data_IF_647379435853
#
_entry.id   IF_647379435853
#
_cell.length_a   1.000
_cell.length_b   1.000
_cell.length_c   1.000
_cell.angle_alpha   90.00
_cell.angle_beta   90.00
_cell.angle_gamma   90.00
#
_symmetry.space_group_name_H-M   'P 1'
#
loop_
_entity.id
_entity.type
_entity.pdbx_description
1 polymer ?
#
# COMPACT_ATOMS: atom_id res chain seq x y z
N UNK A 1 46.60 5.02 -38.13
CA UNK A 1 45.47 5.49 -37.62
C UNK A 1 44.06 4.33 -37.47
N UNK A 2 44.28 2.90 -37.30
CA UNK A 2 43.29 1.56 -36.92
C UNK A 2 43.40 2.10 -35.80
N UNK A 3 44.62 2.59 -34.59
CA UNK A 3 44.33 2.21 -33.11
C UNK A 3 43.23 4.14 -32.25
N UNK A 4 43.22 4.59 -33.27
CA UNK A 4 42.90 5.95 -33.16
C UNK A 4 41.27 6.35 -32.98
N UNK A 5 40.75 5.41 -33.82
CA UNK A 5 39.76 4.60 -34.46
C UNK A 5 38.76 3.76 -32.95
N UNK A 6 39.57 2.77 -33.11
CA UNK A 6 39.09 1.79 -31.48
C UNK A 6 39.13 2.35 -29.91
N UNK A 7 39.68 3.79 -30.00
CA UNK A 7 40.06 4.51 -28.88
C UNK A 7 38.96 5.32 -28.64
N UNK A 8 38.02 5.49 -29.57
CA UNK A 8 37.14 6.35 -30.08
C UNK A 8 35.90 5.71 -29.87
N UNK A 9 35.74 4.49 -30.26
CA UNK A 9 34.39 3.70 -30.24
C UNK A 9 34.53 3.12 -29.08
N UNK A 10 35.59 3.28 -28.04
CA UNK A 10 35.65 2.78 -26.56
C UNK A 10 35.13 3.80 -25.95
N UNK A 11 35.66 4.88 -25.90
CA UNK A 11 34.67 6.16 -25.67
C UNK A 11 33.40 6.13 -25.96
N UNK A 12 32.93 6.31 -26.87
CA UNK A 12 31.78 6.23 -27.22
C UNK A 12 31.00 4.81 -26.60
N UNK A 13 31.33 4.17 -26.68
CA UNK A 13 30.33 2.96 -25.98
C UNK A 13 30.37 2.97 -24.22
N UNK A 14 31.44 3.71 -23.83
CA UNK A 14 31.71 4.35 -22.25
C UNK A 14 30.24 5.62 -22.19
N UNK A 15 30.28 6.21 -22.91
CA UNK A 15 29.29 7.27 -22.77
C UNK A 15 27.84 7.34 -22.79
N UNK A 16 27.43 5.92 -23.69
CA UNK A 16 25.88 5.84 -23.65
C UNK A 16 25.77 4.89 -22.40
N UNK A 17 26.65 4.05 -21.81
CA UNK A 17 26.17 3.55 -20.66
C UNK A 17 25.88 4.23 -19.39
N UNK A 18 25.87 5.79 -19.48
CA UNK A 18 25.47 6.86 -18.04
C UNK A 18 24.24 7.29 -18.54
N UNK A 19 23.80 6.83 -19.22
CA UNK A 19 22.41 7.90 -18.87
C UNK A 19 21.48 6.98 -18.66
N UNK A 20 21.03 6.04 -17.97
CA UNK A 20 20.43 5.45 -17.65
C UNK A 20 19.90 5.39 -15.98
N UNK A 21 19.68 6.88 -15.83
CA UNK A 21 19.24 7.43 -14.82
C UNK A 21 18.07 7.11 -14.46
N UNK A 22 17.38 6.37 -14.47
CA UNK A 22 16.30 5.56 -13.59
C UNK A 22 15.69 6.70 -12.76
N UNK A 23 14.91 7.43 -13.21
CA UNK A 23 14.00 8.19 -12.05
C UNK A 23 13.28 7.29 -11.39
N UNK A 24 13.53 7.37 -9.84
CA UNK A 24 12.78 6.35 -9.00
C UNK A 24 11.38 7.07 -8.98
N UNK A 25 10.62 7.13 -9.41
CA UNK A 25 9.19 7.11 -9.32
C UNK A 25 8.47 7.25 -8.14
N UNK A 26 8.61 8.38 -7.23
CA UNK A 26 7.71 7.79 -5.82
C UNK A 26 6.24 7.47 -6.48
N UNK A 27 5.85 6.50 -5.62
CA UNK A 27 4.72 6.55 -5.81
C UNK A 27 3.85 7.04 -4.80
N UNK A 28 2.96 7.76 -5.64
CA UNK A 28 2.14 9.00 -4.89
C UNK A 28 0.99 7.84 -4.72
N UNK A 29 0.22 8.19 -2.90
CA UNK A 29 -0.98 7.67 -3.19
C UNK A 29 -2.08 8.57 -2.62
N UNK A 30 -3.58 8.80 -3.37
CA UNK A 30 -4.34 9.22 -3.26
C UNK A 30 -5.12 8.62 -1.87
N UNK A 31 -5.71 9.72 -1.28
CA UNK A 31 -7.17 9.71 -0.09
C UNK A 31 -8.05 10.83 -0.44
N UNK A 32 -8.91 10.25 -0.39
CA UNK A 32 -10.56 10.56 -0.49
C UNK A 32 -11.84 10.13 0.09
N UNK A 33 -12.60 10.99 0.14
CA UNK A 33 -13.82 10.32 0.68
C UNK A 33 -14.68 9.59 -0.22
N UNK A 34 -14.79 8.39 -0.44
CA UNK A 34 -16.23 7.87 -1.15
C UNK A 34 -17.98 8.37 -1.05
N UNK A 35 -18.60 8.35 -1.69
CA UNK A 35 -19.84 8.97 -2.06
C UNK A 35 -20.93 8.14 -0.37
N UNK A 36 -20.24 7.15 -0.39
CA UNK A 36 -20.93 6.48 0.88
C UNK A 36 -20.23 7.15 2.56
N UNK A 37 -19.42 7.63 2.58
CA UNK A 37 -18.69 8.71 3.63
C UNK A 37 -17.42 7.71 4.19
N UNK A 38 -16.84 6.51 3.21
CA UNK A 38 -15.63 5.67 3.54
C UNK A 38 -14.32 6.59 3.07
N UNK A 39 -13.26 6.25 4.19
CA UNK A 39 -11.78 6.91 3.42
C UNK A 39 -11.27 5.70 2.27
N UNK A 40 -10.82 6.47 1.02
CA UNK A 40 -10.40 5.71 0.19
C UNK A 40 -8.81 5.90 -0.32
N UNK A 41 -7.73 5.09 -0.20
CA UNK A 41 -6.57 4.91 -0.44
C UNK A 41 -6.63 4.18 -1.60
N UNK A 42 -5.85 4.84 -2.92
CA UNK A 42 -5.40 4.28 -4.37
C UNK A 42 -4.00 4.73 -4.52
N UNK A 43 -3.49 3.95 -5.38
CA UNK A 43 -2.57 4.36 -6.51
C UNK A 43 -2.90 5.42 -7.85
N UNK A 44 -3.74 4.91 -7.86
CA UNK A 44 -4.83 5.83 -9.05
C UNK A 44 -5.28 6.90 -8.91
N UNK A 45 -5.57 7.85 -9.27
CA UNK A 45 -6.03 9.52 -9.02
C UNK A 45 -7.82 9.18 -9.32
N UNK A 46 -8.34 9.88 -8.33
CA UNK A 46 -9.71 9.83 -7.84
C UNK A 46 -10.65 10.00 -8.86
N UNK A 47 -11.45 10.01 -9.28
CA UNK A 47 -12.45 10.53 -10.18
C UNK A 47 -12.67 11.88 -10.23
N UNK A 48 -12.95 13.02 -11.16
CA UNK A 48 -13.08 14.40 -11.44
C UNK A 48 -14.37 14.57 -10.26
N UNK A 49 -13.97 15.34 -9.74
CA UNK A 49 -14.79 16.04 -9.05
C UNK A 49 -14.87 15.72 -7.21
N UNK A 50 -14.20 14.64 -6.87
CA UNK A 50 -13.65 14.55 -5.30
C UNK A 50 -12.85 15.31 -4.87
N UNK A 51 -12.53 15.91 -3.45
CA UNK A 51 -11.64 16.63 -2.80
C UNK A 51 -10.45 15.65 -2.60
N UNK A 52 -9.58 15.86 -2.68
CA UNK A 52 -8.26 14.54 -2.68
C UNK A 52 -7.26 15.50 -1.87
N UNK A 53 -6.75 14.52 -0.82
CA UNK A 53 -5.71 15.20 -0.02
C UNK A 53 -4.62 13.88 -0.63
N UNK A 54 -3.17 14.72 -1.24
CA UNK A 54 -2.50 13.95 -1.91
C UNK A 54 -1.26 14.18 -0.96
N UNK A 55 -0.75 12.48 -0.31
CA UNK A 55 0.21 12.34 0.99
C UNK A 55 1.59 11.76 -0.26
N UNK A 56 2.51 12.33 -0.10
CA UNK A 56 4.21 12.35 -0.56
C UNK A 56 4.47 11.18 0.54
N UNK A 57 4.22 9.80 0.18
CA UNK A 57 5.37 9.19 1.40
C UNK A 57 6.85 9.20 0.87
N UNK A 58 7.47 9.75 1.25
CA UNK A 58 8.73 9.96 1.58
C UNK A 58 9.55 8.73 1.85
N UNK A 59 9.87 7.66 0.87
CA UNK A 59 10.52 6.27 1.82
C UNK A 59 11.92 7.03 2.03
N UNK A 60 12.13 7.10 3.77
CA UNK A 60 13.40 7.11 3.99
C UNK A 60 13.35 6.15 4.51
N UNK A 61 14.21 5.11 4.31
CA UNK A 61 15.39 4.60 5.21
C UNK A 61 15.95 4.48 5.66
N UNK A 62 15.60 4.63 7.02
CA UNK A 62 16.63 5.44 8.29
C UNK A 62 16.80 3.69 8.84
N UNK A 63 17.62 2.79 8.55
CA UNK A 63 17.94 1.86 9.17
C UNK A 63 18.61 2.64 10.32
N UNK A 64 18.48 2.85 11.58
CA UNK A 64 19.29 3.05 12.61
C UNK A 64 19.03 1.62 13.43
N UNK A 65 20.14 0.72 13.45
CA UNK A 65 20.23 -0.35 14.62
C UNK A 65 20.54 0.31 15.78
N UNK A 66 19.77 0.83 17.49
CA UNK A 66 19.93 0.75 18.28
C UNK A 66 19.24 2.23 19.00
N UNK A 67 18.09 1.50 18.76
CA UNK A 67 17.04 2.54 20.16
C UNK A 67 15.90 1.34 20.69
N UNK A 68 16.21 0.40 21.05
CA UNK A 68 15.31 -0.45 21.48
C UNK A 68 15.22 -1.01 22.78
N UNK A 69 15.67 -0.40 23.62
CA UNK A 69 15.60 -0.16 25.32
C UNK A 69 15.57 1.07 25.83
N UNK A 70 14.73 1.34 26.88
CA UNK A 70 13.63 1.78 27.70
C UNK A 70 13.10 3.44 27.22
N UNK A 71 11.54 2.80 27.34
CA UNK A 71 10.82 3.95 27.42
C UNK A 71 9.35 3.07 27.53
N UNK A 72 9.02 1.89 27.89
CA UNK A 72 7.37 1.43 27.57
C UNK A 72 6.42 2.18 28.34
N UNK A 73 6.85 3.49 29.57
CA UNK A 73 5.53 3.96 30.61
C UNK A 73 5.74 5.28 29.77
N UNK A 74 6.42 5.61 29.00
CA UNK A 74 6.64 7.24 28.87
C UNK A 74 5.34 6.56 27.31
N UNK A 75 5.56 5.73 26.82
CA UNK A 75 4.96 5.92 25.28
C UNK A 75 3.34 5.36 25.69
N UNK A 76 2.96 4.76 26.91
CA UNK A 76 1.34 4.64 26.94
C UNK A 76 0.96 5.84 27.27
N UNK A 77 1.43 6.87 27.68
CA UNK A 77 1.05 8.25 28.50
C UNK A 77 0.97 8.66 27.45
N UNK A 78 2.06 9.00 26.35
CA UNK A 78 1.92 9.74 24.69
C UNK A 78 1.01 9.29 24.36
N UNK A 79 0.55 8.07 23.77
CA UNK A 79 -0.14 7.64 22.65
C UNK A 79 -1.05 6.75 22.72
N UNK A 80 -1.87 6.40 24.20
CA UNK A 80 -3.13 5.87 24.85
C UNK A 80 -2.44 4.28 24.11
N UNK A 81 -3.21 3.28 24.97
CA UNK A 81 -3.14 2.35 25.07
C UNK A 81 -3.70 1.74 23.44
N UNK A 82 -3.09 1.32 22.23
CA UNK A 82 -3.10 0.92 21.30
C UNK A 82 -3.73 -0.62 21.12
N UNK A 83 -4.46 -0.60 20.33
CA UNK A 83 -5.30 -1.79 20.11
C UNK A 83 -4.10 -2.96 19.59
N UNK A 84 -4.13 -4.52 19.80
CA UNK A 84 -3.62 -5.17 19.49
C UNK A 84 -3.95 -5.41 17.84
N UNK A 85 -2.74 -6.01 17.08
CA UNK A 85 -3.13 -6.38 16.04
C UNK A 85 -3.88 -7.38 15.36
N UNK A 86 -4.18 -8.07 16.48
CA UNK A 86 -5.19 -9.82 16.32
C UNK A 86 -6.77 -9.25 16.22
N UNK A 87 -6.67 -7.35 17.22
CA UNK A 87 -8.30 -7.11 17.22
C UNK A 87 -8.64 -5.95 16.53
N UNK A 88 -7.76 -5.89 15.36
CA UNK A 88 -7.99 -5.19 14.18
C UNK A 88 -8.52 -6.03 12.87
N UNK A 89 -10.16 -5.71 12.48
CA UNK A 89 -10.51 -6.84 11.41
C UNK A 89 -10.28 -5.95 9.96
N UNK A 90 -9.66 -7.16 9.15
CA UNK A 90 -9.61 -6.90 7.75
C UNK A 90 -10.63 -7.66 7.23
N UNK A 91 -11.11 -7.76 6.31
CA UNK A 91 -11.95 -8.13 5.22
C UNK A 91 -11.33 -7.98 3.65
N UNK A 92 -10.78 -9.18 3.31
CA UNK A 92 -10.34 -8.49 2.05
C UNK A 92 -11.06 -9.52 0.58
N UNK A 93 -11.67 -9.09 -0.28
CA UNK A 93 -12.50 -9.53 -1.71
C UNK A 93 -11.27 -9.53 -2.33
N UNK A 94 -11.68 -11.07 -3.28
CA UNK A 94 -10.32 -11.59 -3.78
C UNK A 94 -10.30 -12.50 -4.44
N UNK A 95 -9.77 -12.90 -5.52
CA UNK A 95 -10.24 -14.27 -6.65
C UNK A 95 -8.76 -15.19 -6.39
N UNK A 96 -8.95 -16.65 -6.74
CA UNK A 96 -8.10 -17.36 -6.12
C UNK A 96 -6.72 -17.57 -6.82
N UNK A 97 -6.93 -17.01 -8.56
CA UNK A 97 -5.79 -16.81 -9.10
C UNK A 97 -5.27 -15.45 -8.98
N UNK A 98 -5.46 -14.50 -8.48
CA UNK A 98 -5.03 -13.35 -8.08
C UNK A 98 -3.65 -13.38 -7.26
N UNK A 99 -2.60 -12.87 -7.92
CA UNK A 99 -1.44 -12.88 -7.28
C UNK A 99 -1.10 -11.57 -6.47
N UNK A 100 -1.45 -10.43 -6.72
CA UNK A 100 -1.62 -9.83 -5.88
C UNK A 100 -2.47 -9.75 -4.67
N UNK A 101 -3.51 -10.30 -4.68
CA UNK A 101 -4.43 -11.27 -3.68
C UNK A 101 -3.50 -11.85 -2.43
N UNK A 102 -2.72 -12.36 -3.19
CA UNK A 102 -1.80 -13.46 -2.38
C UNK A 102 -0.17 -13.14 -1.80
N UNK A 103 -0.26 -11.98 -1.78
CA UNK A 103 0.70 -11.02 -1.55
C UNK A 103 0.18 -9.93 -0.74
N UNK A 104 -1.19 -9.76 -0.60
CA UNK A 104 -1.62 -9.12 0.65
C UNK A 104 -2.13 -10.28 1.70
N UNK A 105 -2.24 -11.14 1.60
CA UNK A 105 -3.04 -12.03 2.40
C UNK A 105 -1.55 -12.79 2.83
N UNK A 106 -0.37 -12.41 2.33
CA UNK A 106 0.75 -12.76 3.27
C UNK A 106 1.31 -11.80 3.94
N UNK A 107 1.20 -10.66 3.35
CA UNK A 107 1.46 -9.43 4.25
C UNK A 107 0.13 -9.41 5.72
N UNK A 108 -1.08 -9.50 5.64
CA UNK A 108 -1.65 -8.99 6.60
C UNK A 108 -1.25 -10.18 7.50
N UNK A 109 -1.76 -11.34 7.12
CA UNK A 109 -0.66 -12.76 7.91
C UNK A 109 0.61 -12.54 8.95
N UNK A 110 1.39 -11.54 8.13
CA UNK A 110 2.78 -11.80 8.96
C UNK A 110 2.08 -10.32 9.96
N UNK A 111 1.08 -9.62 9.97
CA UNK A 111 0.84 -8.76 10.85
C UNK A 111 -0.12 -9.19 12.41
N UNK A 112 -0.19 -10.51 12.03
CA UNK A 112 -1.23 -11.12 13.05
C UNK A 112 -2.58 -10.44 12.94
N UNK A 113 -3.20 -10.08 12.22
CA UNK A 113 -4.72 -9.37 11.98
C UNK A 113 -5.86 -10.29 12.07
N UNK A 114 -7.05 -10.07 12.31
CA UNK A 114 -8.25 -10.40 12.46
C UNK A 114 -8.24 -10.68 10.76
N UNK A 115 -7.93 -11.54 9.89
CA UNK A 115 -8.55 -11.89 8.40
C UNK A 115 -9.25 -12.21 7.93
N UNK A 116 -10.34 -11.87 7.16
CA UNK A 116 -11.40 -12.67 6.72
C UNK A 116 -11.61 -12.11 5.42
N UNK A 117 -11.53 -13.93 4.17
CA UNK A 117 -10.95 -13.52 3.01
C UNK A 117 -12.10 -13.81 2.30
N UNK A 118 -12.44 -13.26 1.29
CA UNK A 118 -13.98 -14.06 0.54
C UNK A 118 -13.53 -13.87 -0.91
N UNK A 119 -13.79 -14.94 -1.72
CA UNK A 119 -13.77 -14.77 -2.88
C UNK A 119 -14.92 -14.67 -3.72
N UNK A 120 -14.78 -13.90 -4.25
CA UNK A 120 -15.77 -13.07 -5.46
C UNK A 120 -16.31 -13.54 -6.17
N UNK A 121 -15.70 -15.11 -6.59
CA UNK A 121 -16.12 -15.79 -8.13
C UNK A 121 -17.18 -16.52 -7.14
N UNK A 122 -16.83 -17.11 -6.25
CA UNK A 122 -17.49 -18.49 -5.14
C UNK A 122 -18.83 -17.43 -4.94
N UNK A 123 -18.58 -16.18 -4.38
CA UNK A 123 -19.97 -15.38 -3.62
C UNK A 123 -20.38 -14.14 -4.06
N UNK A 124 -21.26 -14.57 -5.06
CA UNK A 124 -22.26 -13.27 -5.63
C UNK A 124 -22.58 -12.00 -4.56
N UNK A 125 -22.85 -12.49 -3.26
CA UNK A 125 -23.29 -11.34 -2.62
C UNK A 125 -21.75 -10.51 -1.81
N UNK A 126 -20.96 -11.27 -1.94
CA UNK A 126 -19.44 -10.19 -1.23
C UNK A 126 -19.10 -9.63 -2.84
N UNK A 127 -19.49 -10.32 -3.63
CA UNK A 127 -18.85 -9.44 -4.98
C UNK A 127 -19.90 -8.09 -5.33
N UNK A 128 -21.00 -8.25 -4.76
CA UNK A 128 -21.98 -6.85 -4.98
C UNK A 128 -21.55 -5.77 -3.54
N UNK A 129 -21.12 -6.87 -2.44
CA UNK A 129 -20.95 -5.46 -1.42
C UNK A 129 -19.67 -5.21 -1.71
N UNK A 130 -17.92 -5.68 -2.47
CA UNK A 130 -17.05 -5.26 -2.68
C UNK A 130 -17.24 -4.09 -3.68
N UNK A 131 -17.89 -4.29 -5.06
CA UNK A 131 -18.40 -3.04 -5.95
C UNK A 131 -18.85 -1.59 -4.94
N UNK A 132 -20.34 -1.97 -4.22
CA UNK A 132 -20.34 -0.70 -3.14
C UNK A 132 -19.44 -0.24 -2.95
N UNK A 133 -18.86 -1.09 -1.47
CA UNK A 133 -17.58 -0.23 -0.98
C UNK A 133 -16.75 0.34 -1.83
N UNK A 134 -16.27 -0.21 -3.02
CA UNK A 134 -15.39 0.45 -3.86
C UNK A 134 -15.95 1.14 -4.93
N UNK A 135 -17.23 1.78 -4.71
CA UNK A 135 -17.57 3.08 -5.67
C UNK A 135 -17.82 1.38 -7.48
N UNK A 136 -18.13 1.29 -7.23
CA UNK A 136 -17.87 0.27 -8.70
C UNK A 136 -16.66 -0.02 -9.08
N UNK A 137 -15.55 -0.35 -8.43
CA UNK A 137 -14.68 -0.85 -8.92
C UNK A 137 -14.62 -2.35 -9.06
N UNK A 138 -13.79 -3.06 -10.06
CA UNK A 138 -13.75 -4.66 -10.25
C UNK A 138 -12.56 -5.34 -9.75
N UNK A 139 -11.32 -4.37 -9.54
CA UNK A 139 -10.34 -4.63 -8.85
C UNK A 139 -10.03 -5.15 -7.62
N UNK A 140 -9.06 -6.74 -7.46
CA UNK A 140 -8.66 -7.24 -6.76
C UNK A 140 -7.16 -7.39 -6.71
N UNK A 141 -6.74 -6.99 -5.26
CA UNK A 141 -7.53 -7.31 -4.27
C UNK A 141 -8.44 -6.00 -3.86
N UNK A 142 -9.65 -5.97 -2.78
CA UNK A 142 -10.55 -4.67 -2.52
C UNK A 142 -10.07 -5.01 -1.03
N UNK A 143 -9.37 -4.50 -0.05
CA UNK A 143 -9.10 -4.40 1.52
C UNK A 143 -9.83 -3.46 2.18
N UNK A 144 -10.80 -3.78 3.62
CA UNK A 144 -11.60 -3.43 4.11
C UNK A 144 -10.95 -3.48 5.43
N UNK A 145 -10.47 -2.53 6.20
CA UNK A 145 -9.78 -2.55 7.40
C UNK A 145 -10.47 -1.51 8.32
N UNK A 146 -11.75 -2.34 8.61
CA UNK A 146 -13.01 -1.20 9.93
C UNK A 146 -13.03 -0.44 8.85
N UNK A 147 -13.91 -0.30 7.55
CA UNK A 147 -14.22 0.70 6.84
C UNK A 147 -12.90 1.46 6.21
N UNK A 148 -12.03 1.60 6.40
CA UNK A 148 -10.93 1.97 5.52
C UNK A 148 -10.88 1.22 4.25
N UNK A 149 -10.88 1.72 2.92
CA UNK A 149 -10.89 1.04 1.89
C UNK A 149 -9.53 1.12 1.13
N UNK A 150 -9.03 0.45 0.62
CA UNK A 150 -7.80 -0.03 -0.10
C UNK A 150 -7.37 -0.76 -1.35
N UNK A 151 -7.71 -0.31 -2.25
CA UNK A 151 -7.87 -0.85 -3.64
C UNK A 151 -6.44 -1.10 -4.27
N UNK A 152 -6.13 -2.42 -4.73
CA UNK A 152 -5.35 -3.13 -4.87
C UNK A 152 -4.44 -3.64 -3.84
N UNK A 153 -2.76 -4.13 -3.75
CA UNK A 153 -1.92 -4.21 -2.84
C UNK A 153 -1.04 -3.15 -2.95
N UNK A 154 -0.80 -2.31 -1.91
CA UNK A 154 0.03 -1.33 -1.18
C UNK A 154 0.29 -1.75 0.47
N UNK A 155 1.44 -2.16 0.83
CA UNK A 155 1.80 -2.64 2.22
C UNK A 155 2.01 -1.19 2.88
N UNK A 156 1.85 -0.03 2.36
CA UNK A 156 2.25 1.33 3.52
C UNK A 156 0.57 1.65 3.37
N UNK A 157 0.14 1.50 2.66
CA UNK A 157 -1.10 2.04 2.90
C UNK A 157 -2.09 1.02 3.84
N UNK A 158 -2.06 -0.03 3.57
CA UNK A 158 -2.32 -0.97 4.62
C UNK A 158 -1.78 -0.97 6.03
N UNK A 159 -0.52 -1.01 6.05
CA UNK A 159 -0.18 -0.51 7.30
C UNK A 159 -0.39 0.66 8.26
N UNK A 160 -0.66 1.79 7.26
CA UNK A 160 -0.98 3.12 7.69
C UNK A 160 -2.63 3.27 8.25
N UNK A 161 -3.40 2.12 7.79
CA UNK A 161 -5.02 2.23 8.00
C UNK A 161 -4.66 1.03 9.14
N UNK A 162 -4.06 -0.07 9.18
CA UNK A 162 -4.23 -0.49 10.54
C UNK A 162 -3.77 0.70 11.43
N UNK A 163 -2.77 1.34 11.70
CA UNK A 163 -2.37 2.17 12.59
C UNK A 163 -3.21 3.21 12.84
N UNK A 164 -3.65 3.88 12.05
CA UNK A 164 -5.12 4.65 12.35
C UNK A 164 -6.10 3.81 13.28
N UNK A 165 -5.92 2.59 13.01
CA UNK A 165 -7.25 1.46 13.73
C UNK A 165 -7.14 1.13 14.77
N UNK A 166 -5.83 1.13 15.40
CA UNK A 166 -5.13 0.66 16.33
C UNK A 166 -5.02 2.01 17.34
N UNK A 167 -5.31 3.15 17.02
CA UNK A 167 -4.60 4.69 18.02
C UNK A 167 -6.25 4.91 17.97
N UNK A 168 -7.16 4.11 17.95
CA UNK A 168 -8.96 4.70 18.16
C UNK A 168 -9.77 3.72 19.67
#
# INVERSE_FOLDING_TARGET
MKNQFKRIMVVFLFVICFTSASSLESAEIYKWKGGDGHTVYSDTPPPPGVDTEVKKFKEEATGRPGARESLPELRSEIFGERRPYRDIHVIMYMTSWCPYCSKARNYLRSLDVNLIEYDIEKDRSKREEMLSKSGGSRGVPLIDIEGIIIRGYNSEAIRAAIEERRGK
#
